data_IF_737232498644
#
_entry.id   IF_737232498644
#
_cell.length_a   1.000
_cell.length_b   1.000
_cell.length_c   1.000
_cell.angle_alpha   90.00
_cell.angle_beta   90.00
_cell.angle_gamma   90.00
#
_symmetry.space_group_name_H-M   'P 1'
#
loop_
_entity.id
_entity.type
_entity.pdbx_description
1 polymer ?
#
# COMPACT_ATOMS: atom_id res chain seq x y z
N UNK A 1 -2.13 -13.38 1.88
CA UNK A 1 -1.07 -11.78 2.27
C UNK A 1 -0.24 -11.38 1.25
N UNK A 2 -0.94 -10.43 -0.13
CA UNK A 2 0.10 -9.86 -0.65
C UNK A 2 0.64 -9.03 0.10
N UNK A 3 2.14 -9.20 0.25
CA UNK A 3 3.15 -8.24 0.94
C UNK A 3 2.94 -7.13 0.22
N UNK A 4 2.67 -5.89 0.67
CA UNK A 4 3.04 -4.16 0.25
C UNK A 4 3.69 -4.31 -0.44
N UNK A 5 3.77 -3.72 -1.42
CA UNK A 5 4.57 -3.20 -2.66
C UNK A 5 6.04 -2.88 -1.87
N UNK A 6 5.95 -2.48 -0.91
CA UNK A 6 7.06 -1.76 -0.50
C UNK A 6 7.62 -2.46 0.68
N UNK A 7 7.21 -3.58 0.97
CA UNK A 7 8.00 -4.22 2.07
C UNK A 7 9.53 -5.05 1.93
N UNK A 8 9.93 -4.89 0.57
CA UNK A 8 11.39 -5.18 0.53
C UNK A 8 12.01 -4.21 0.61
N UNK A 9 11.53 -2.96 0.28
CA UNK A 9 12.44 -2.42 1.48
C UNK A 9 12.19 -1.83 2.67
N UNK A 10 11.46 -2.10 3.94
CA UNK A 10 11.45 -1.78 4.79
C UNK A 10 11.86 -3.52 5.34
N UNK A 11 12.41 -4.47 4.62
CA UNK A 11 13.30 -6.01 4.90
C UNK A 11 14.46 -5.44 4.94
N UNK A 12 14.97 -4.64 4.21
CA UNK A 12 16.48 -3.92 3.44
C UNK A 12 17.00 -2.84 4.62
N UNK A 13 15.78 -1.70 5.11
CA UNK A 13 15.67 -1.20 6.63
C UNK A 13 16.43 -2.15 7.90
N UNK A 14 15.72 -2.83 8.01
CA UNK A 14 15.80 -4.11 8.60
C UNK A 14 17.28 -4.18 8.80
N UNK A 15 17.55 -5.01 7.76
CA UNK A 15 18.86 -5.36 7.27
C UNK A 15 19.79 -4.54 7.37
N UNK A 16 20.00 -3.68 7.05
CA UNK A 16 21.26 -2.37 7.53
C UNK A 16 20.87 -1.83 8.94
N UNK A 17 20.30 -1.97 9.78
CA UNK A 17 20.02 -1.14 10.71
C UNK A 17 19.62 0.18 10.53
N UNK A 18 19.21 0.58 9.77
CA UNK A 18 18.91 1.82 9.13
C UNK A 18 18.29 2.93 7.77
N UNK A 19 17.47 3.70 8.00
CA UNK A 19 16.31 4.02 7.22
C UNK A 19 17.62 4.60 5.68
N UNK A 20 18.99 5.50 6.08
CA UNK A 20 19.36 5.54 5.35
C UNK A 20 20.76 5.10 4.57
N UNK A 21 20.31 4.88 3.26
CA UNK A 21 21.22 4.59 2.44
C UNK A 21 22.44 5.37 1.19
N UNK A 22 23.55 4.94 1.28
CA UNK A 22 24.42 6.02 0.79
C UNK A 22 24.22 6.22 -0.45
N UNK A 23 23.59 5.04 -1.70
CA UNK A 23 23.31 5.19 -2.80
C UNK A 23 22.34 4.00 -3.04
N UNK A 24 21.31 4.81 -4.47
CA UNK A 24 20.41 3.22 -5.01
C UNK A 24 21.38 2.05 -5.33
N UNK A 25 22.13 1.95 -5.25
CA UNK A 25 23.39 0.96 -5.65
C UNK A 25 23.44 -0.53 -4.29
N UNK A 26 23.44 0.58 -3.30
CA UNK A 26 23.52 0.03 -1.63
C UNK A 26 21.97 -0.51 -1.79
N UNK A 27 20.59 -0.20 -1.67
CA UNK A 27 19.60 -0.54 -1.91
C UNK A 27 19.02 -1.84 -2.83
N UNK A 28 19.87 -1.71 -4.04
CA UNK A 28 19.62 -2.65 -5.14
C UNK A 28 20.50 -3.88 -4.41
N UNK A 29 21.60 -3.74 -4.07
CA UNK A 29 22.82 -4.99 -3.19
C UNK A 29 21.99 -5.38 -2.44
N UNK A 30 21.48 -5.07 -1.55
CA UNK A 30 20.43 -5.41 -0.36
C UNK A 30 19.48 -6.81 -0.81
N UNK A 31 18.48 -5.94 -1.55
CA UNK A 31 17.42 -6.32 -2.57
C UNK A 31 17.33 -7.75 -3.27
N UNK A 32 18.48 -7.50 -3.66
CA UNK A 32 18.72 -8.48 -4.90
C UNK A 32 19.72 -9.62 -4.48
N UNK A 33 20.87 -9.45 -3.41
CA UNK A 33 21.95 -10.27 -3.61
C UNK A 33 21.91 -10.66 -1.84
N UNK A 34 21.20 -9.86 -0.49
CA UNK A 34 21.34 -10.17 0.67
C UNK A 34 20.33 -10.75 0.87
N UNK A 35 18.35 -10.23 0.34
CA UNK A 35 17.26 -10.89 0.66
C UNK A 35 17.03 -11.83 -0.67
N UNK A 36 17.58 -11.22 -1.51
CA UNK A 36 17.39 -12.35 -2.54
C UNK A 36 16.18 -12.47 -2.96
N UNK A 37 15.07 -11.39 -2.45
CA UNK A 37 13.84 -11.27 -3.11
C UNK A 37 13.28 -10.86 -4.57
N UNK A 38 14.17 -10.01 -4.96
CA UNK A 38 13.90 -9.33 -6.57
C UNK A 38 15.20 -9.39 -6.99
N UNK A 39 15.14 -9.65 -8.58
CA UNK A 39 16.03 -9.40 -9.99
C UNK A 39 16.40 -7.95 -9.36
N UNK A 40 17.60 -7.86 -10.13
CA UNK A 40 18.47 -6.43 -10.36
C UNK A 40 17.69 -4.98 -11.06
N UNK A 41 16.72 -5.49 -11.73
CA UNK A 41 15.91 -5.05 -12.92
C UNK A 41 14.55 -4.81 -11.40
N UNK A 42 13.70 -5.68 -11.18
CA UNK A 42 12.75 -5.50 -10.41
C UNK A 42 12.97 -4.44 -9.07
N UNK A 43 14.36 -4.67 -8.20
CA UNK A 43 14.74 -3.80 -7.50
C UNK A 43 15.54 -2.16 -8.07
N UNK A 44 15.58 -2.25 -9.25
CA UNK A 44 15.62 -0.42 -9.73
C UNK A 44 14.24 -0.25 -9.99
N UNK A 45 13.32 -1.08 -10.47
CA UNK A 45 12.11 -0.36 -10.50
C UNK A 45 11.12 -0.07 -9.65
N UNK A 46 11.40 -1.04 -8.43
CA UNK A 46 10.93 -0.48 -7.25
C UNK A 46 11.39 0.78 -6.79
N UNK A 47 12.76 0.93 -6.59
CA UNK A 47 13.23 2.37 -6.00
C UNK A 47 12.66 3.66 -7.28
N UNK A 48 12.64 3.26 -8.46
CA UNK A 48 11.95 4.52 -9.10
C UNK A 48 10.38 4.60 -8.41
N UNK A 49 9.68 3.68 -8.86
CA UNK A 49 8.17 4.03 -7.89
C UNK A 49 7.89 4.72 -6.87
N UNK A 50 9.32 3.90 -6.26
CA UNK A 50 9.22 4.49 -4.48
C UNK A 50 9.57 5.88 -4.57
N UNK A 51 10.65 6.19 -5.48
CA UNK A 51 11.16 7.84 -5.57
C UNK A 51 9.79 8.67 -5.61
N UNK A 52 9.09 8.33 -7.23
CA UNK A 52 8.17 8.96 -7.54
C UNK A 52 7.03 9.10 -6.88
N UNK A 53 6.33 7.90 -5.71
CA UNK A 53 5.63 7.99 -4.96
C UNK A 53 5.64 9.05 -3.39
N UNK A 54 7.65 9.11 -2.76
CA UNK A 54 7.56 9.87 -1.89
C UNK A 54 8.47 8.98 -1.22
N UNK A 55 8.33 7.60 -1.07
CA UNK A 55 8.66 6.35 -0.26
C UNK A 55 10.11 6.60 -0.30
N UNK A 56 10.43 6.96 -1.37
CA UNK A 56 12.31 7.20 -1.26
C UNK A 56 12.58 8.94 -1.65
N UNK A 57 13.33 9.39 -0.56
CA UNK A 57 13.87 10.29 -0.99
C UNK A 57 15.02 10.55 -0.94
N UNK A 58 15.58 11.46 -1.93
CA UNK A 58 17.24 11.90 -2.29
C UNK A 58 17.41 13.11 -1.51
N UNK A 59 18.53 12.83 -0.15
CA UNK A 59 19.22 13.86 0.24
C UNK A 59 20.73 13.91 0.05
N UNK A 60 21.17 15.31 0.61
CA UNK A 60 22.44 15.19 0.70
C UNK A 60 23.27 13.78 1.09
N UNK A 61 22.89 13.44 2.30
CA UNK A 61 23.15 12.38 3.17
C UNK A 61 23.04 10.68 2.40
N UNK A 62 22.44 11.42 1.60
CA UNK A 62 21.86 9.68 0.72
C UNK A 62 20.61 9.63 0.67
N UNK A 63 20.18 8.46 0.44
CA UNK A 63 18.89 8.05 -0.21
C UNK A 63 18.15 7.57 1.13
N UNK A 64 16.80 8.62 1.93
CA UNK A 64 16.11 8.42 2.97
C UNK A 64 14.70 7.40 2.86
N UNK A 65 14.67 6.50 2.84
CA UNK A 65 13.17 5.39 3.30
C UNK A 65 12.15 5.56 4.41
N UNK A 66 11.44 6.49 4.09
CA UNK A 66 10.09 7.01 4.86
C UNK A 66 9.41 5.27 5.26
N UNK A 67 9.94 4.71 6.44
CA UNK A 67 9.52 3.61 7.05
C UNK A 67 8.12 3.59 7.34
N UNK A 68 7.67 4.81 7.86
CA UNK A 68 6.63 5.22 8.36
C UNK A 68 5.32 5.01 7.38
N UNK A 69 5.53 5.94 5.89
CA UNK A 69 5.02 6.18 4.78
C UNK A 69 4.45 4.82 4.21
N UNK A 70 5.18 3.59 3.89
CA UNK A 70 5.38 2.36 3.87
C UNK A 70 3.98 1.80 4.75
N UNK A 71 4.58 1.69 6.30
CA UNK A 71 3.60 1.15 7.33
C UNK A 71 2.22 2.13 7.21
N UNK A 72 2.35 3.22 7.13
CA UNK A 72 0.69 3.58 6.55
C UNK A 72 0.04 3.32 5.22
N UNK A 73 0.71 2.73 4.77
CA UNK A 73 0.31 2.24 3.15
C UNK A 73 -0.29 0.65 3.51
N UNK A 74 0.48 0.35 3.66
CA UNK A 74 -0.10 -1.50 4.22
C UNK A 74 -1.42 -1.23 5.42
N UNK A 75 -1.18 -0.51 6.24
CA UNK A 75 -2.85 -0.10 7.19
C UNK A 75 -3.64 0.55 6.55
N UNK A 76 -3.64 0.79 5.37
CA UNK A 76 -4.73 1.44 4.49
C UNK A 76 -5.05 0.25 3.89
N UNK A 77 -4.07 -0.80 3.28
CA UNK A 77 -4.39 -1.66 2.13
C UNK A 77 -5.23 -2.54 3.02
N UNK A 78 -4.99 -2.67 4.72
CA UNK A 78 -5.59 -3.61 5.10
C UNK A 78 -7.19 -3.22 5.69
N UNK A 79 -7.21 -1.87 5.98
CA UNK A 79 -8.37 -1.32 6.73
C UNK A 79 -9.57 -1.72 5.06
N UNK A 80 -8.95 -1.63 3.70
CA UNK A 80 -9.28 -1.43 2.66
C UNK A 80 -10.17 -3.29 2.50
N UNK A 81 -9.27 -4.26 2.50
CA UNK A 81 -9.58 -5.52 2.92
C UNK A 81 -10.73 -5.79 3.39
N UNK A 82 -10.84 -5.29 5.04
CA UNK A 82 -11.44 -5.79 5.78
C UNK A 82 -12.91 -4.91 5.28
N UNK A 83 -12.84 -3.94 4.67
CA UNK A 83 -14.40 -3.20 4.12
C UNK A 83 -15.23 -3.93 3.22
N UNK A 84 -13.91 -4.62 2.28
CA UNK A 84 -14.71 -5.68 0.85
C UNK A 84 -15.07 -7.06 1.81
N UNK A 85 -14.26 -7.56 2.41
CA UNK A 85 -14.58 -9.04 3.07
C UNK A 85 -16.36 -8.19 4.14
N UNK A 86 -16.30 -7.53 4.42
CA UNK A 86 -17.24 -7.34 5.52
C UNK A 86 -18.74 -6.91 4.33
N UNK A 87 -18.37 -6.13 3.34
CA UNK A 87 -19.41 -6.19 2.14
C UNK A 87 -19.68 -7.20 1.88
N UNK A 88 -18.71 -8.05 0.73
CA UNK A 88 -19.02 -9.02 0.44
C UNK A 88 -19.68 -10.23 1.44
N UNK A 89 -19.56 -10.43 2.93
CA UNK A 89 -20.11 -11.31 3.91
C UNK A 89 -21.37 -10.79 3.70
N UNK A 90 -21.82 -9.48 3.89
CA UNK A 90 -23.33 -9.04 4.64
C UNK A 90 -24.15 -9.53 2.84
N UNK A 91 -23.53 -8.83 1.87
CA UNK A 91 -24.48 -8.73 0.60
C UNK A 91 -24.48 -10.13 0.00
N UNK A 92 -23.59 -11.34 0.20
CA UNK A 92 -23.51 -12.70 -0.11
C UNK A 92 -22.86 -12.87 -1.63
N UNK A 93 -21.80 -11.48 -1.69
CA UNK A 93 -21.35 -12.09 -2.94
C UNK A 93 -20.02 -11.83 -2.85
N UNK A 94 -18.60 -12.04 -4.12
CA UNK A 94 -17.44 -12.37 -3.64
C UNK A 94 -17.04 -10.81 -3.41
N UNK A 95 -15.93 -10.92 -2.58
CA UNK A 95 -15.19 -10.20 -2.58
C UNK A 95 -14.10 -9.21 -4.10
N UNK A 96 -14.30 -10.28 -5.01
CA UNK A 96 -14.21 -9.07 -7.06
C UNK A 96 -15.05 -8.41 -6.76
N UNK A 97 -16.61 -9.22 -6.69
CA UNK A 97 -18.08 -8.49 -6.94
C UNK A 97 -17.74 -7.20 -6.44
N UNK A 98 -17.09 -7.39 -5.20
CA UNK A 98 -17.00 -6.33 -4.56
C UNK A 98 -16.13 -4.72 -4.85
N UNK A 99 -15.07 -4.98 -5.18
CA UNK A 99 -14.07 -4.58 -6.01
C UNK A 99 -14.29 -3.92 -7.20
N UNK A 100 -15.29 -4.63 -8.25
CA UNK A 100 -15.78 -4.17 -9.36
C UNK A 100 -16.67 -3.26 -8.86
N UNK A 101 -17.83 -3.31 -8.47
CA UNK A 101 -18.40 -2.40 -7.98
C UNK A 101 -17.67 -1.02 -7.35
N UNK A 102 -17.28 -1.10 -6.69
CA UNK A 102 -16.26 0.14 -5.95
C UNK A 102 -15.77 0.89 -7.59
N UNK A 103 -14.94 0.04 -8.13
CA UNK A 103 -13.99 0.67 -9.28
C UNK A 103 -15.83 1.40 -10.26
N UNK A 104 -16.95 0.88 -10.08
CA UNK A 104 -17.64 1.51 -10.91
C UNK A 104 -17.85 2.95 -10.47
N UNK A 105 -18.13 2.71 -8.69
CA UNK A 105 -18.27 4.16 -8.08
C UNK A 105 -17.15 5.30 -8.29
N UNK A 106 -15.98 5.09 -9.10
CA UNK A 106 -14.95 6.01 -9.14
C UNK A 106 -15.40 6.56 -10.19
N UNK A 107 -15.59 6.19 -11.47
CA UNK A 107 -16.74 6.80 -12.55
C UNK A 107 -17.73 7.82 -12.33
N UNK A 108 -18.36 8.21 -11.40
CA UNK A 108 -19.09 8.73 -10.65
C UNK A 108 -18.85 9.97 -9.78
N UNK A 109 -17.95 9.30 -8.74
CA UNK A 109 -17.12 10.45 -7.73
C UNK A 109 -15.78 10.72 -8.38
N UNK A 110 -15.34 10.48 -9.25
CA UNK A 110 -14.12 11.01 -9.62
C UNK A 110 -13.24 10.08 -8.92
N UNK A 111 -11.60 10.68 -8.68
CA UNK A 111 -10.59 9.70 -8.15
C UNK A 111 -10.08 10.06 -7.07
N UNK A 112 -11.31 9.17 -5.84
CA UNK A 112 -11.33 9.42 -4.87
C UNK A 112 -10.74 7.91 -3.95
N UNK A 113 -10.21 8.44 -3.09
CA UNK A 113 -9.59 6.90 -2.35
C UNK A 113 -10.40 5.91 -2.20
N UNK A 114 -9.82 4.51 -2.59
CA UNK A 114 -10.59 3.10 -2.80
C UNK A 114 -11.11 2.91 -1.22
N UNK A 115 -10.64 3.14 -0.29
CA UNK A 115 -11.12 2.94 1.27
C UNK A 115 -12.80 3.82 1.21
N UNK A 116 -12.86 5.34 0.67
CA UNK A 116 -13.79 5.94 0.70
C UNK A 116 -14.79 5.41 -0.28
N UNK A 117 -14.28 5.02 -1.25
CA UNK A 117 -14.98 4.51 -2.21
C UNK A 117 -16.06 3.02 -1.74
N UNK A 118 -15.31 2.37 -0.88
CA UNK A 118 -15.77 0.84 -0.24
C UNK A 118 -16.84 1.30 1.12
N UNK A 119 -16.36 2.50 1.52
CA UNK A 119 -17.11 3.10 2.81
C UNK A 119 -18.73 3.45 2.11
N UNK A 120 -18.66 4.21 1.02
CA UNK A 120 -19.61 5.08 0.50
C UNK A 120 -20.26 3.30 -0.52
N UNK A 121 -19.98 2.95 -0.52
CA UNK A 121 -20.58 1.37 -1.34
C UNK A 121 -21.52 0.86 -0.06
N UNK A 122 -20.92 0.20 0.88
CA UNK A 122 -21.46 -0.52 1.60
C UNK A 122 -22.43 0.66 2.68
N UNK A 123 -22.27 1.95 2.59
CA UNK A 123 -23.50 2.78 2.70
C UNK A 123 -24.54 3.03 2.02
N UNK A 124 -24.64 2.63 0.60
CA UNK A 124 -25.63 2.97 -0.52
C UNK A 124 -26.19 1.34 -0.64
N UNK A 125 -25.97 0.53 0.31
CA UNK A 125 -26.36 -0.76 0.11
C UNK A 125 -27.03 -0.87 1.72
N UNK A 126 -26.84 -0.21 2.33
CA UNK A 126 -27.66 -0.37 3.77
C UNK A 126 -26.95 -0.59 4.65
N UNK A 127 -25.68 -1.00 4.40
CA UNK A 127 -24.88 -1.79 5.42
C UNK A 127 -24.74 -0.80 6.71
N UNK A 128 -24.50 -1.26 7.90
CA UNK A 128 -23.53 -0.54 8.78
C UNK A 128 -22.40 -0.33 9.33
N UNK A 129 -21.71 0.69 7.72
CA UNK A 129 -20.42 0.70 8.25
C UNK A 129 -19.68 1.62 9.13
N UNK A 130 -20.11 2.20 10.64
CA UNK A 130 -19.90 2.82 11.54
C UNK A 130 -18.69 2.38 12.18
N UNK A 131 -18.68 1.19 11.80
CA UNK A 131 -17.01 0.83 12.53
C UNK A 131 -15.47 1.18 12.04
N UNK A 132 -15.83 1.19 10.35
CA UNK A 132 -14.82 1.55 9.58
C UNK A 132 -14.45 3.25 9.86
N UNK A 133 -15.36 3.81 10.18
CA UNK A 133 -15.60 5.55 9.87
C UNK A 133 -14.28 6.27 10.62
N UNK A 134 -13.84 5.05 12.03
CA UNK A 134 -12.88 6.11 12.63
C UNK A 134 -11.53 5.96 12.20
N UNK A 135 -11.49 4.76 11.28
CA UNK A 135 -10.25 4.43 10.69
C UNK A 135 -10.34 4.71 8.97
N UNK A 136 -11.28 5.95 9.10
CA UNK A 136 -10.85 6.34 7.45
C UNK A 136 -10.76 7.80 7.93
N UNK A 137 -10.65 8.59 9.08
CA UNK A 137 -10.39 9.61 9.63
C UNK A 137 -8.89 9.72 9.86
N UNK A 138 -7.91 8.63 10.09
CA UNK A 138 -6.51 8.95 10.24
C UNK A 138 -5.62 8.34 9.17
#
# INVERSE_FOLDING_TARGET
MALGKYKPLLDAVKLKGGEVFATKSEIIGILAYNLGELTVSEAKKLIEDAMEEGIIEETPDGLIVHVDLIQDEEQKKDILGEMVEYIAKNLGISEIEVLEEIEKLRNRYGNLDKRILAYLYGLEKGLDMARFKDELEG
#
